data_IF_508877815144
#
_entry.id   IF_508877815144
#
_cell.length_a   1.000
_cell.length_b   1.000
_cell.length_c   1.000
_cell.angle_alpha   90.00
_cell.angle_beta   90.00
_cell.angle_gamma   90.00
#
_symmetry.space_group_name_H-M   'P 1'
#
loop_
_entity.id
_entity.type
_entity.pdbx_description
1 polymer ?
#
# COMPACT_ATOMS: atom_id res chain seq x y z
N UNK A 1 6.88 3.50 23.61
CA UNK A 1 7.08 1.72 23.16
C UNK A 1 6.61 1.31 22.29
N UNK A 2 5.11 1.57 21.85
CA UNK A 2 4.54 1.42 20.54
C UNK A 2 4.75 1.80 19.63
N UNK A 3 5.44 3.41 19.76
CA UNK A 3 6.27 4.10 18.76
C UNK A 3 7.05 3.84 17.88
N UNK A 4 8.30 3.17 19.10
CA UNK A 4 9.48 1.87 18.46
C UNK A 4 9.45 0.90 17.44
N UNK A 5 8.24 0.28 17.94
CA UNK A 5 7.94 -0.95 17.65
C UNK A 5 7.17 -0.45 15.99
N UNK A 6 6.53 0.35 15.60
CA UNK A 6 6.19 1.04 14.39
C UNK A 6 7.44 1.02 13.53
N UNK A 7 8.33 1.59 14.19
CA UNK A 7 9.25 2.31 12.84
C UNK A 7 9.97 0.89 12.43
N UNK A 8 10.67 -0.29 13.58
CA UNK A 8 11.18 -1.74 13.02
C UNK A 8 9.99 -2.51 12.55
N UNK A 9 8.58 -2.20 11.92
CA UNK A 9 7.83 -2.60 11.60
C UNK A 9 7.88 -2.06 9.81
N UNK A 10 8.26 -0.62 9.75
CA UNK A 10 8.27 -0.53 8.49
C UNK A 10 9.86 -0.97 7.79
N UNK A 11 11.13 -0.77 8.58
CA UNK A 11 11.90 -1.49 8.16
C UNK A 11 11.78 -2.65 7.73
N UNK A 12 11.01 -3.52 8.35
CA UNK A 12 11.17 -4.59 7.94
C UNK A 12 10.04 -4.99 7.12
N UNK A 13 9.49 -4.24 6.86
CA UNK A 13 8.06 -4.15 5.51
C UNK A 13 8.93 -3.57 4.37
N UNK A 14 10.01 -2.82 4.28
CA UNK A 14 10.44 -1.79 3.45
C UNK A 14 11.49 -3.05 2.49
N UNK A 15 12.09 -3.64 3.55
CA UNK A 15 12.94 -5.14 3.00
C UNK A 15 12.22 -6.23 2.56
N UNK A 16 11.26 -6.57 3.03
CA UNK A 16 10.70 -7.24 2.26
C UNK A 16 10.10 -7.14 0.84
N UNK A 17 9.30 -5.47 0.80
CA UNK A 17 9.16 -4.91 -0.34
C UNK A 17 10.13 -5.39 -1.43
N UNK A 18 11.99 -4.45 -1.03
CA UNK A 18 12.77 -4.77 -1.79
C UNK A 18 13.18 -6.33 -1.96
N UNK A 19 12.70 -7.15 -1.07
CA UNK A 19 13.13 -8.39 -1.98
C UNK A 19 11.89 -9.61 -2.53
N UNK A 20 10.61 -9.06 -2.59
CA UNK A 20 9.46 -9.37 -3.84
C UNK A 20 9.75 -8.65 -4.58
N UNK A 21 10.30 -7.54 -5.30
CA UNK A 21 10.48 -6.40 -6.08
C UNK A 21 11.84 -7.00 -7.13
N UNK A 22 12.58 -7.46 -5.80
CA UNK A 22 14.17 -7.96 -6.87
C UNK A 22 13.87 -9.32 -7.13
N UNK A 23 13.02 -10.28 -7.04
CA UNK A 23 12.37 -11.05 -7.44
C UNK A 23 11.68 -11.50 -8.59
N UNK A 24 10.58 -9.86 -9.02
CA UNK A 24 9.80 -9.59 -9.61
C UNK A 24 10.85 -9.68 -11.14
N UNK A 25 12.39 -8.30 -10.86
CA UNK A 25 12.53 -8.06 -11.53
C UNK A 25 13.93 -8.83 -12.52
N UNK A 26 14.29 -10.15 -11.27
CA UNK A 26 14.75 -11.32 -11.76
C UNK A 26 14.04 -12.11 -12.86
N UNK A 27 13.06 -12.25 -12.83
CA UNK A 27 12.07 -12.98 -13.76
C UNK A 27 11.74 -11.99 -15.20
N UNK A 28 11.76 -10.61 -14.52
CA UNK A 28 11.70 -9.79 -15.95
C UNK A 28 13.06 -9.88 -16.94
N UNK A 29 14.07 -9.43 -16.28
CA UNK A 29 15.13 -9.65 -17.10
C UNK A 29 15.40 -11.34 -17.47
N UNK A 30 15.21 -12.15 -16.59
CA UNK A 30 15.21 -13.84 -17.08
C UNK A 30 14.36 -13.38 -18.56
N UNK A 31 13.28 -12.77 -18.83
CA UNK A 31 12.31 -13.13 -19.57
C UNK A 31 13.12 -12.25 -21.16
N UNK A 32 13.65 -10.96 -20.86
CA UNK A 32 14.08 -9.97 -21.72
C UNK A 32 15.37 -10.92 -22.46
N UNK A 33 16.13 -11.60 -21.65
CA UNK A 33 17.70 -12.60 -22.30
C UNK A 33 17.50 -13.62 -22.90
N UNK A 34 16.46 -14.18 -23.43
CA UNK A 34 15.63 -14.95 -23.58
C UNK A 34 14.82 -14.71 -24.83
N UNK A 35 14.78 -13.16 -25.79
CA UNK A 35 14.53 -13.04 -26.83
C UNK A 35 15.06 -13.80 -28.02
N UNK A 36 16.05 -15.14 -28.02
CA UNK A 36 17.35 -15.38 -29.06
C UNK A 36 16.41 -17.17 -29.35
N UNK A 37 16.13 -17.56 -28.21
CA UNK A 37 15.91 -19.10 -28.31
C UNK A 37 15.91 -20.15 -27.20
N UNK A 38 14.04 -20.08 -27.19
CA UNK A 38 13.87 -21.12 -25.81
C UNK A 38 12.45 -21.86 -26.35
N UNK A 39 12.20 -22.82 -25.30
CA UNK A 39 11.04 -23.39 -25.00
C UNK A 39 10.11 -22.71 -24.16
N UNK A 40 9.12 -22.81 -23.72
CA UNK A 40 7.94 -22.06 -23.10
C UNK A 40 8.14 -21.95 -21.62
N UNK A 41 8.41 -20.75 -21.61
CA UNK A 41 8.16 -19.77 -19.67
C UNK A 41 6.60 -20.25 -19.65
N UNK A 42 6.36 -20.23 -18.52
CA UNK A 42 5.08 -20.49 -18.05
C UNK A 42 4.33 -19.29 -17.64
N UNK A 43 3.19 -19.19 -18.37
CA UNK A 43 1.84 -17.95 -17.68
C UNK A 43 2.25 -17.47 -16.30
N UNK A 44 2.51 -18.39 -15.58
CA UNK A 44 2.03 -18.44 -14.26
C UNK A 44 3.51 -17.08 -13.53
N UNK A 45 4.79 -17.86 -14.05
CA UNK A 45 5.54 -17.34 -13.72
C UNK A 45 6.08 -15.80 -13.75
N UNK A 46 5.22 -15.05 -14.70
CA UNK A 46 5.00 -13.86 -15.37
C UNK A 46 3.82 -13.24 -14.11
N UNK A 47 3.25 -14.01 -14.03
CA UNK A 47 1.89 -13.65 -13.20
C UNK A 47 2.23 -13.43 -11.98
N UNK A 48 3.23 -14.34 -11.44
CA UNK A 48 3.78 -14.01 -9.72
C UNK A 48 4.80 -12.81 -9.83
N UNK A 49 5.66 -12.80 -10.78
CA UNK A 49 6.31 -11.44 -10.72
C UNK A 49 5.58 -10.31 -10.74
N UNK A 50 4.38 -9.96 -11.38
CA UNK A 50 3.45 -8.68 -11.53
C UNK A 50 2.84 -8.60 -10.05
N UNK A 51 2.44 -10.01 -9.27
CA UNK A 51 1.18 -10.06 -8.59
C UNK A 51 2.79 -9.57 -7.30
N UNK A 52 4.24 -10.40 -7.00
CA UNK A 52 4.76 -9.22 -5.87
C UNK A 52 5.25 -7.69 -5.95
N UNK A 53 5.17 -7.62 -7.32
CA UNK A 53 5.32 -5.91 -7.84
C UNK A 53 3.65 -4.83 -7.30
N UNK A 54 2.59 -5.75 -7.73
CA UNK A 54 1.91 -5.35 -7.16
C UNK A 54 1.57 -5.17 -5.34
N UNK A 55 1.91 -6.62 -4.63
CA UNK A 55 2.23 -6.66 -3.32
C UNK A 55 2.79 -5.10 -2.82
N UNK A 56 3.95 -4.73 -3.64
CA UNK A 56 4.93 -4.01 -2.77
C UNK A 56 4.04 -2.41 -3.40
N UNK A 57 3.67 -2.34 -4.17
CA UNK A 57 2.82 -1.05 -4.64
C UNK A 57 1.84 -0.72 -3.85
N UNK A 58 0.93 -1.42 -3.54
CA UNK A 58 0.00 -1.79 -2.16
C UNK A 58 0.22 -0.83 -0.65
N UNK A 59 1.73 -1.56 -0.46
CA UNK A 59 2.67 -0.62 0.71
C UNK A 59 2.59 0.64 0.42
N UNK A 60 3.39 0.69 -1.37
CA UNK A 60 3.57 1.65 -1.40
C UNK A 60 1.94 2.89 -1.49
N UNK A 61 1.26 2.68 -2.39
CA UNK A 61 -0.24 3.32 -1.72
C UNK A 61 -0.33 4.04 -0.78
N UNK A 62 -0.44 2.90 0.23
CA UNK A 62 -0.92 3.59 1.58
C UNK A 62 0.19 4.07 2.46
N UNK A 63 1.26 4.26 2.15
CA UNK A 63 2.46 5.32 2.13
C UNK A 63 2.33 6.31 1.74
N UNK A 64 2.04 6.34 0.53
CA UNK A 64 1.58 7.83 -0.37
C UNK A 64 0.66 8.48 0.61
N UNK A 65 -0.48 7.64 0.65
CA UNK A 65 -2.03 8.29 1.07
C UNK A 65 -1.07 8.67 2.60
N UNK A 66 -0.80 8.00 3.54
CA UNK A 66 -0.09 8.63 4.86
C UNK A 66 1.34 9.92 4.54
N UNK A 67 1.14 10.38 3.58
CA UNK A 67 2.02 11.72 3.22
C UNK A 67 3.43 11.24 3.28
N UNK A 68 3.98 10.57 3.11
CA UNK A 68 5.00 9.76 3.03
C UNK A 68 5.97 10.90 2.04
N UNK A 69 6.00 10.56 0.42
CA UNK A 69 6.64 11.09 -0.01
C UNK A 69 5.89 12.65 -0.27
N UNK A 70 4.68 12.93 -0.20
CA UNK A 70 4.17 14.42 -0.42
C UNK A 70 4.80 15.30 0.21
N UNK A 71 4.49 14.54 1.71
CA UNK A 71 5.62 15.69 2.58
C UNK A 71 6.57 16.10 2.40
N UNK A 72 8.05 15.13 2.00
CA UNK A 72 9.40 15.26 1.70
C UNK A 72 9.14 16.43 0.09
N UNK A 73 8.25 16.18 -0.89
CA UNK A 73 8.29 16.84 -1.71
C UNK A 73 7.76 18.58 -1.54
N UNK A 74 7.21 18.88 -0.30
CA UNK A 74 6.85 19.79 0.06
C UNK A 74 7.60 20.29 0.53
N UNK A 75 8.62 19.82 1.64
CA UNK A 75 9.66 20.65 2.76
C UNK A 75 10.50 20.72 1.24
N UNK A 76 10.96 20.08 0.02
CA UNK A 76 11.97 20.20 -0.65
C UNK A 76 11.45 21.43 -1.44
N UNK A 77 10.46 21.71 -1.93
CA UNK A 77 9.52 22.78 -2.69
C UNK A 77 10.06 24.06 -1.19
N UNK A 78 9.56 24.24 -0.32
CA UNK A 78 9.71 25.00 0.66
C UNK A 78 11.50 25.44 0.57
N UNK A 79 11.78 24.76 1.37
CA UNK A 79 13.40 25.11 1.16
C UNK A 79 13.89 25.60 -0.26
N UNK A 80 13.79 24.99 -1.51
CA UNK A 80 13.93 25.54 -2.49
C UNK A 80 13.43 27.00 -3.03
N UNK A 81 12.18 27.47 -2.66
CA UNK A 81 11.68 28.54 -2.34
C UNK A 81 12.37 29.43 -1.56
N UNK A 82 13.17 29.10 -0.64
CA UNK A 82 13.49 30.19 0.65
C UNK A 82 12.71 30.55 1.82
N UNK A 83 11.64 30.01 1.51
CA UNK A 83 10.21 29.57 2.42
C UNK A 83 10.35 28.60 3.15
N UNK A 84 11.46 28.12 3.54
CA UNK A 84 11.52 27.03 4.67
C UNK A 84 11.91 27.46 5.96
N UNK A 85 10.99 28.21 7.22
CA UNK A 85 11.19 28.52 8.52
C UNK A 85 12.02 28.02 9.64
N UNK A 86 13.08 26.98 9.25
CA UNK A 86 13.96 26.10 9.81
C UNK A 86 15.32 25.39 9.34
N UNK A 87 15.86 25.31 10.07
CA UNK A 87 17.58 24.58 9.30
C UNK A 87 17.55 23.30 9.58
N UNK A 88 17.63 22.68 8.07
CA UNK A 88 18.03 21.51 7.98
C UNK A 88 19.53 20.33 8.17
N UNK A 89 20.45 21.43 8.57
CA UNK A 89 21.84 21.38 8.77
C UNK A 89 21.69 20.32 7.92
N UNK A 90 22.53 19.54 8.89
CA UNK A 90 23.17 17.81 7.75
C UNK A 90 22.38 17.68 7.03
N UNK A 91 21.21 17.40 7.06
CA UNK A 91 19.92 16.71 5.92
C UNK A 91 19.70 17.60 4.56
N UNK A 92 20.37 18.75 4.52
CA UNK A 92 20.36 19.88 3.42
C UNK A 92 20.98 19.12 2.17
N UNK A 93 21.73 18.34 2.28
CA UNK A 93 22.28 17.11 0.91
C UNK A 93 21.20 16.17 0.66
N UNK A 94 20.63 15.44 1.67
CA UNK A 94 19.53 14.74 1.35
C UNK A 94 18.40 15.30 0.75
N UNK A 95 18.16 16.19 1.22
CA UNK A 95 16.81 17.22 0.47
C UNK A 95 17.10 17.69 -1.07
N UNK A 96 18.37 17.88 -1.32
CA UNK A 96 19.03 18.67 -2.16
C UNK A 96 19.41 17.50 -3.39
N UNK A 97 19.86 16.23 -2.65
CA UNK A 97 19.70 14.85 -3.60
C UNK A 97 18.38 14.82 -3.82
N UNK A 98 17.07 14.89 -3.19
CA UNK A 98 15.99 14.35 -3.40
C UNK A 98 15.29 14.95 -4.65
N UNK A 99 15.54 16.83 -4.32
CA UNK A 99 15.33 17.27 -5.71
C UNK A 99 15.85 17.45 -7.06
N UNK A 100 16.99 16.71 -6.84
CA UNK A 100 18.01 16.97 -8.05
C UNK A 100 17.32 15.32 -8.92
N UNK A 101 17.09 14.18 -8.53
CA UNK A 101 16.39 13.08 -9.14
C UNK A 101 14.92 13.27 -9.69
N UNK A 102 14.13 14.95 -9.12
CA UNK A 102 12.88 14.80 -9.17
C UNK A 102 12.20 14.64 -10.60
N UNK A 103 13.05 14.76 -11.90
CA UNK A 103 13.06 14.31 -12.99
C UNK A 103 12.75 13.29 -13.89
N UNK A 104 13.37 12.11 -12.71
CA UNK A 104 13.65 10.95 -13.16
C UNK A 104 13.04 9.86 -12.03
N UNK A 105 11.81 10.46 -11.43
CA UNK A 105 10.79 10.07 -10.51
C UNK A 105 9.10 10.35 -11.04
N UNK A 106 8.46 9.12 -10.83
CA UNK A 106 7.06 9.65 -11.12
C UNK A 106 6.28 10.74 -10.38
N UNK A 107 5.80 11.78 -10.70
CA UNK A 107 5.34 12.73 -10.37
C UNK A 107 3.96 12.23 -9.10
N UNK A 108 3.50 12.87 -8.52
CA UNK A 108 3.04 12.77 -7.63
C UNK A 108 1.10 12.35 -8.60
N UNK A 109 1.07 12.99 -9.32
CA UNK A 109 -0.48 12.05 -10.54
C UNK A 109 0.11 11.48 -10.99
N UNK A 110 0.83 10.83 -11.78
CA UNK A 110 1.58 9.51 -11.84
C UNK A 110 1.26 8.54 -10.86
N UNK A 111 2.09 8.98 -10.05
CA UNK A 111 1.80 7.73 -8.61
C UNK A 111 0.40 7.71 -8.72
N UNK A 112 -0.82 8.64 -8.16
CA UNK A 112 -1.68 8.25 -7.57
C UNK A 112 -2.81 7.92 -8.74
N UNK A 113 -2.27 8.57 -10.17
CA UNK A 113 -2.92 7.48 -11.07
C UNK A 113 -2.74 6.04 -11.23
N UNK A 114 -1.39 5.79 -11.07
CA UNK A 114 -1.38 4.49 -10.95
C UNK A 114 -2.09 3.66 -10.37
N UNK A 115 -1.87 4.17 -8.74
CA UNK A 115 -2.36 3.23 -7.42
C UNK A 115 -4.50 3.42 -7.94
N UNK A 116 -4.34 4.29 -8.36
CA UNK A 116 -6.26 4.42 -8.60
C UNK A 116 -6.56 3.35 -9.39
N UNK A 117 -5.78 3.23 -10.70
CA UNK A 117 -5.83 2.18 -11.70
C UNK A 117 -5.56 0.32 -11.07
N UNK A 118 -4.37 0.36 -10.10
CA UNK A 118 -4.29 -0.66 -9.39
C UNK A 118 -5.91 -0.95 -8.33
N UNK A 119 -5.90 -0.07 -7.26
CA UNK A 119 -6.65 -0.42 -6.12
C UNK A 119 -7.29 0.70 -5.80
N UNK A 120 -7.97 1.31 -6.71
CA UNK A 120 -9.11 1.99 -6.71
C UNK A 120 -8.72 3.22 -5.66
N UNK A 121 -7.72 3.44 -5.15
CA UNK A 121 -7.68 4.96 -4.74
C UNK A 121 -8.75 6.05 -5.10
N UNK A 122 -8.30 7.06 -5.01
CA UNK A 122 -8.84 8.17 -5.50
C UNK A 122 -7.41 8.90 -6.23
N UNK A 123 -7.73 9.54 -7.51
CA UNK A 123 -6.67 9.42 -8.70
C UNK A 123 -6.78 10.86 -9.01
N UNK A 124 -6.63 11.39 -9.97
CA UNK A 124 -6.12 12.99 -10.99
C UNK A 124 -7.68 12.40 -11.58
N UNK A 125 -8.13 13.59 -11.84
CA UNK A 125 -9.38 13.15 -12.69
C UNK A 125 -9.23 13.09 -14.27
N UNK A 126 -8.13 13.27 -14.90
CA UNK A 126 -7.48 12.76 -16.28
C UNK A 126 -6.70 11.78 -15.97
N UNK A 127 -6.85 10.53 -15.17
CA UNK A 127 -5.68 9.66 -15.03
C UNK A 127 -5.86 8.62 -16.24
N UNK A 128 -4.75 8.15 -16.99
CA UNK A 128 -4.69 7.33 -18.51
C UNK A 128 -5.52 6.10 -17.70
N UNK A 129 -5.34 5.42 -16.70
CA UNK A 129 -6.04 4.38 -16.64
C UNK A 129 -7.52 4.63 -15.79
N UNK A 130 -8.58 3.42 -16.11
CA UNK A 130 -9.63 3.67 -15.21
C UNK A 130 -9.58 3.36 -13.83
N UNK A 131 -9.99 3.46 -12.99
CA UNK A 131 -10.32 3.10 -11.89
C UNK A 131 -10.23 2.06 -11.24
N UNK A 132 -9.82 1.49 -10.42
CA UNK A 132 -10.69 -0.02 -10.45
C UNK A 132 -11.07 -0.11 -9.56
N UNK A 133 -12.70 -0.45 -9.43
CA UNK A 133 -13.43 0.04 -8.40
C UNK A 133 -13.80 -1.45 -7.80
N UNK A 134 -13.25 -2.27 -8.14
CA UNK A 134 -13.77 -4.03 -8.04
C UNK A 134 -12.63 -3.97 -7.04
N UNK A 135 -11.52 -3.63 -7.08
CA UNK A 135 -10.57 -3.81 -5.96
C UNK A 135 -11.21 -4.47 -4.55
N UNK A 136 -11.19 -3.59 -3.66
CA UNK A 136 -11.34 -3.25 -2.31
C UNK A 136 -12.61 -4.31 -2.05
N UNK A 137 -13.51 -4.38 -3.02
CA UNK A 137 -14.55 -5.51 -2.65
C UNK A 137 -13.77 -7.15 -3.17
N UNK A 138 -13.62 -7.30 -3.65
CA UNK A 138 -12.39 -8.53 -3.92
C UNK A 138 -11.52 -8.88 -2.67
N UNK A 139 -10.74 -7.73 -2.57
CA UNK A 139 -10.09 -8.07 -1.27
C UNK A 139 -10.53 -8.18 0.09
N UNK A 140 -12.07 -7.51 -0.14
CA UNK A 140 -12.87 -7.66 1.24
C UNK A 140 -13.37 -9.31 1.79
N UNK A 141 -13.35 -9.55 0.17
CA UNK A 141 -14.17 -11.22 -0.20
C UNK A 141 -12.91 -12.19 0.23
N UNK A 142 -11.41 -11.93 -0.11
CA UNK A 142 -10.54 -12.86 0.39
C UNK A 142 -10.60 -12.63 1.51
N UNK A 143 -10.34 -11.50 2.23
CA UNK A 143 -10.21 -11.58 4.11
C UNK A 143 -11.47 -12.25 5.19
N UNK A 144 -12.48 -11.91 4.27
CA UNK A 144 -13.33 -12.62 4.60
C UNK A 144 -13.42 -14.14 4.75
N UNK A 145 -12.83 -14.74 3.58
CA UNK A 145 -12.68 -16.48 3.59
C UNK A 145 -11.77 -16.62 4.33
N UNK A 146 -10.75 -15.61 4.55
CA UNK A 146 -9.60 -16.28 5.21
C UNK A 146 -9.86 -16.51 6.59
N UNK A 147 -10.52 -15.24 7.02
CA UNK A 147 -10.93 -15.25 8.50
C UNK A 147 -11.80 -16.39 8.90
N UNK A 148 -12.84 -16.93 8.09
CA UNK A 148 -14.00 -17.64 8.45
C UNK A 148 -13.13 -19.25 7.68
N UNK A 149 -12.01 -19.56 8.01
CA UNK A 149 -11.12 -20.66 7.37
C UNK A 149 -11.61 -21.76 7.95
N UNK A 150 -11.18 -21.34 9.71
CA UNK A 150 -11.34 -22.08 10.88
C UNK A 150 -13.28 -22.69 11.35
N UNK A 151 -13.64 -21.75 10.54
CA UNK A 151 -15.56 -22.15 10.81
C UNK A 151 -15.93 -23.31 10.39
N UNK A 152 -16.11 -24.03 11.11
CA UNK A 152 -16.77 -25.88 11.41
C UNK A 152 -15.62 -26.59 10.68
N UNK A 153 -14.20 -26.42 10.70
CA UNK A 153 -13.37 -26.84 10.26
C UNK A 153 -13.73 -28.39 11.12
N UNK A 154 -13.14 -29.36 9.93
CA UNK A 154 -13.09 -30.53 10.02
C UNK A 154 -11.12 -31.25 10.15
N UNK A 155 -10.67 -30.37 10.01
CA UNK A 155 -9.22 -30.83 9.93
C UNK A 155 -8.39 -29.45 11.19
N UNK A 156 -7.73 -29.45 11.60
CA UNK A 156 -7.36 -28.40 13.11
C UNK A 156 -6.09 -27.70 12.50
N UNK A 157 -5.67 -28.24 11.25
CA UNK A 157 -4.47 -27.49 10.47
C UNK A 157 -4.64 -26.79 9.09
N UNK A 158 -5.67 -27.32 8.50
CA UNK A 158 -5.93 -26.30 7.44
C UNK A 158 -7.38 -26.23 7.06
N UNK A 159 -8.39 -26.20 8.06
CA UNK A 159 -9.92 -25.90 8.16
C UNK A 159 -10.72 -27.00 7.51
N UNK A 160 -11.69 -26.31 6.75
CA UNK A 160 -13.01 -27.55 5.98
C UNK A 160 -12.29 -27.36 4.45
N UNK A 161 -12.72 -28.49 3.74
CA UNK A 161 -12.60 -28.36 2.42
C UNK A 161 -13.25 -27.35 1.67
N UNK A 162 -14.62 -26.85 1.86
CA UNK A 162 -15.70 -26.01 1.80
C UNK A 162 -14.90 -24.79 1.89
N UNK A 163 -14.30 -24.49 3.22
CA UNK A 163 -13.36 -23.42 3.41
C UNK A 163 -11.98 -23.03 2.13
N UNK A 164 -11.52 -23.77 2.22
CA UNK A 164 -10.22 -23.72 1.31
C UNK A 164 -10.97 -23.65 -0.10
N UNK A 165 -12.12 -23.88 -0.56
CA UNK A 165 -12.63 -23.50 -2.21
C UNK A 165 -12.99 -22.42 -2.09
N UNK A 166 -13.60 -21.63 -0.78
CA UNK A 166 -14.04 -19.85 -0.51
C UNK A 166 -12.68 -19.06 -1.14
N UNK A 167 -11.54 -19.70 -0.08
CA UNK A 167 -10.09 -18.98 -0.38
C UNK A 167 -9.84 -19.18 -1.68
N UNK A 168 -9.62 -20.04 -1.90
CA UNK A 168 -9.41 -20.38 -3.61
C UNK A 168 -9.95 -19.69 -4.39
N UNK A 169 -11.27 -19.58 -4.31
CA UNK A 169 -12.12 -18.83 -5.56
C UNK A 169 -12.14 -17.64 -5.63
N UNK A 170 -12.01 -17.16 -3.90
CA UNK A 170 -11.78 -15.48 -3.58
C UNK A 170 -10.50 -14.88 -4.44
N UNK A 171 -9.45 -15.69 -4.03
CA UNK A 171 -7.97 -15.35 -4.85
C UNK A 171 -8.08 -15.51 -5.96
N UNK A 172 -8.64 -16.22 -7.07
CA UNK A 172 -8.99 -15.80 -8.21
C UNK A 172 -8.97 -15.32 -8.51
N UNK A 173 -10.42 -14.73 -8.27
CA UNK A 173 -11.22 -13.44 -8.66
C UNK A 173 -10.08 -12.40 -8.73
N UNK A 174 -9.95 -12.43 -7.70
CA UNK A 174 -8.58 -10.68 -6.83
C UNK A 174 -7.24 -11.06 -7.99
N UNK A 175 -6.51 -12.23 -8.23
CA UNK A 175 -5.38 -12.35 -9.66
C UNK A 175 -6.51 -12.02 -10.36
N UNK A 176 -7.44 -12.53 -10.93
CA UNK A 176 -7.48 -12.12 -12.20
C UNK A 176 -8.09 -10.77 -12.64
N UNK A 177 -8.71 -10.17 -11.53
CA UNK A 177 -8.50 -8.80 -11.89
C UNK A 177 -7.65 -8.11 -11.67
N UNK A 178 -5.85 -8.11 -10.43
CA UNK A 178 -5.23 -7.27 -10.57
C UNK A 178 -3.98 -7.54 -12.06
N UNK A 179 -3.80 -9.23 -12.26
CA UNK A 179 -3.27 -9.23 -13.79
C UNK A 179 -3.66 -8.58 -15.13
N UNK A 180 -5.11 -8.60 -14.90
CA UNK A 180 -5.95 -7.99 -16.04
C UNK A 180 -5.42 -6.02 -16.14
N UNK A 181 -5.57 -5.73 -15.32
CA UNK A 181 -4.53 -4.10 -15.00
C UNK A 181 -3.73 -3.87 -15.05
N UNK A 182 -3.00 -5.12 -14.69
CA UNK A 182 -1.40 -4.52 -14.13
C UNK A 182 -0.75 -4.86 -16.02
N UNK A 183 0.51 -4.30 -16.17
CA UNK A 183 1.09 -4.20 -17.23
C UNK A 183 3.00 -4.06 -17.35
N UNK A 184 3.29 -4.33 -18.43
CA UNK A 184 4.98 -4.85 -17.55
C UNK A 184 5.68 -3.59 -17.30
N UNK A 185 5.09 -2.49 -17.22
CA UNK A 185 5.52 -1.27 -17.01
C UNK A 185 5.79 -1.32 -15.32
N UNK A 186 4.31 -2.08 -14.50
CA UNK A 186 4.24 -2.26 -12.99
C UNK A 186 5.45 -2.38 -12.41
N UNK A 187 6.12 -3.51 -12.99
CA UNK A 187 7.69 -3.83 -12.01
C UNK A 187 9.04 -2.51 -12.10
N UNK A 188 8.95 -2.52 -12.81
CA UNK A 188 9.77 -0.72 -13.21
C UNK A 188 8.85 0.37 -11.84
N UNK A 189 7.82 0.85 -12.80
CA UNK A 189 7.16 1.64 -11.54
C UNK A 189 7.38 1.59 -9.86
N UNK A 190 7.22 0.16 -9.50
CA UNK A 190 7.28 -0.50 -8.29
C UNK A 190 8.82 -0.35 -7.62
N UNK A 191 9.79 -0.42 -8.47
CA UNK A 191 11.41 -0.29 -8.44
C UNK A 191 11.50 1.38 -7.69
N UNK A 192 10.68 2.36 -8.67
CA UNK A 192 11.21 3.31 -8.39
C UNK A 192 10.15 4.11 -7.72
N UNK A 193 8.75 3.74 -7.47
CA UNK A 193 8.13 4.40 -6.39
C UNK A 193 9.11 3.96 -4.96
N UNK A 194 9.33 2.96 -4.70
CA UNK A 194 10.22 2.05 -3.24
C UNK A 194 11.38 2.93 -3.18
N UNK A 195 11.63 3.19 -4.39
CA UNK A 195 13.27 4.30 -3.99
C UNK A 195 13.10 5.68 -3.57
N UNK A 196 11.82 6.04 -4.12
CA UNK A 196 11.33 7.35 -3.68
C UNK A 196 10.96 7.38 -2.63
N UNK A 197 10.30 6.45 -1.49
CA UNK A 197 9.89 6.50 -0.71
C UNK A 197 10.95 6.14 0.54
N UNK A 198 12.12 5.52 -0.04
CA UNK A 198 13.52 4.95 0.56
C UNK A 198 14.01 6.29 1.37
N UNK A 199 13.89 7.33 0.06
CA UNK A 199 15.08 8.28 0.07
C UNK A 199 13.71 9.46 1.01
N UNK A 200 12.62 9.63 0.83
CA UNK A 200 12.06 10.28 1.80
C UNK A 200 11.53 9.98 3.16
N UNK A 201 11.94 8.82 3.78
CA UNK A 201 11.49 8.28 5.29
C UNK A 201 13.06 8.28 5.08
N UNK A 202 14.09 8.70 4.27
CA UNK A 202 15.57 8.65 4.95
C UNK A 202 15.26 10.15 5.62
N UNK A 203 15.18 11.00 4.31
CA UNK A 203 15.18 12.58 5.15
C UNK A 203 14.10 12.50 6.54
N UNK A 204 13.02 12.15 6.43
CA UNK A 204 11.86 12.41 7.61
C UNK A 204 12.63 11.83 9.08
N UNK A 205 13.03 10.80 8.63
CA UNK A 205 13.90 10.22 9.82
C UNK A 205 15.26 10.76 10.41
N UNK A 206 15.61 11.37 9.57
CA UNK A 206 16.83 12.34 10.26
C UNK A 206 17.05 12.70 11.31
N UNK A 207 17.88 12.36 12.22
CA UNK A 207 18.32 13.28 13.11
C UNK A 207 17.67 15.03 12.91
N UNK A 208 18.53 15.75 12.18
CA UNK A 208 18.83 17.00 12.00
C UNK A 208 17.56 17.72 11.38
N UNK A 209 16.45 16.64 10.75
CA UNK A 209 15.17 17.03 10.66
C UNK A 209 13.73 16.64 11.51
N UNK A 210 14.16 16.01 12.13
CA UNK A 210 13.53 15.80 13.35
C UNK A 210 13.39 16.46 14.43
N UNK A 211 14.92 17.19 14.71
CA UNK A 211 15.41 18.21 15.29
C UNK A 211 14.81 19.69 14.93
N UNK A 212 14.86 19.71 13.48
CA UNK A 212 14.30 21.18 13.01
C UNK A 212 12.93 21.42 13.30
N UNK A 213 12.34 20.37 13.43
CA UNK A 213 10.87 20.36 13.69
C UNK A 213 10.30 19.59 14.99
N UNK A 214 11.29 19.32 16.05
CA UNK A 214 10.83 18.93 17.34
C UNK A 214 10.26 17.81 17.30
N UNK A 215 10.30 17.23 16.16
CA UNK A 215 9.94 15.71 16.43
C UNK A 215 10.59 14.97 16.79
N UNK A 216 10.15 13.65 17.21
CA UNK A 216 10.74 12.98 17.94
C UNK A 216 10.44 11.71 16.87
N UNK A 217 9.36 11.58 15.96
CA UNK A 217 9.12 10.60 14.77
C UNK A 217 9.48 11.30 13.57
N UNK A 218 9.52 9.95 12.55
CA UNK A 218 9.24 10.52 10.88
C UNK A 218 7.45 11.30 10.67
N UNK A 219 6.75 10.46 11.66
CA UNK A 219 5.16 11.33 11.04
C UNK A 219 4.87 12.30 11.69
N UNK A 220 5.79 12.55 13.28
CA UNK A 220 5.53 14.44 13.47
C UNK A 220 6.21 14.87 12.56
N UNK A 221 7.34 14.95 11.78
CA UNK A 221 7.80 15.72 10.89
C UNK A 221 6.49 15.93 9.39
N UNK A 222 5.77 14.41 9.30
CA UNK A 222 5.23 14.53 7.91
C UNK A 222 4.19 15.69 8.27
N UNK A 223 3.44 15.55 9.40
CA UNK A 223 2.51 16.66 10.23
C UNK A 223 2.46 17.78 10.31
N UNK A 224 4.11 17.73 11.05
CA UNK A 224 4.31 19.22 10.81
C UNK A 224 4.68 20.28 9.05
N UNK A 225 4.75 19.16 8.59
CA UNK A 225 4.96 19.83 7.12
C UNK A 225 3.30 20.06 6.31
N UNK A 226 2.74 19.21 7.02
CA UNK A 226 1.00 19.11 5.85
C UNK A 226 0.36 19.86 7.03
N UNK A 227 1.04 20.77 8.29
CA UNK A 227 0.35 21.73 9.11
C UNK A 227 0.84 23.08 8.33
N UNK A 228 1.79 23.02 7.82
CA UNK A 228 2.57 24.42 7.19
C UNK A 228 1.58 24.56 5.60
N UNK A 229 1.06 23.23 5.03
CA UNK A 229 1.11 23.48 3.61
C UNK A 229 -0.87 23.72 3.39
N UNK A 230 -1.25 22.73 4.79
CA UNK A 230 -2.48 22.81 4.28
C UNK A 230 -3.84 23.66 5.41
N UNK A 231 -3.11 24.93 5.84
CA UNK A 231 -3.93 25.51 6.76
C UNK A 231 -5.24 24.82 7.56
N UNK A 232 -5.23 24.17 8.03
CA UNK A 232 -6.31 23.51 9.20
C UNK A 232 -6.85 21.92 8.52
N UNK A 233 -6.53 21.04 7.09
CA UNK A 233 -6.88 20.26 7.07
C UNK A 233 -6.49 19.09 8.15
N UNK A 234 -7.48 17.93 8.21
CA UNK A 234 -7.27 16.66 9.48
C UNK A 234 -6.08 16.14 9.03
N UNK A 235 -5.22 15.83 9.75
CA UNK A 235 -4.04 15.08 10.44
C UNK A 235 -4.42 13.63 9.87
N UNK A 236 -3.32 12.90 8.60
CA UNK A 236 -3.33 11.94 8.18
C UNK A 236 -3.39 10.97 9.26
N UNK A 237 -3.97 9.67 8.83
CA UNK A 237 -4.32 8.42 10.14
C UNK A 237 -3.08 7.63 9.68
N UNK A 238 -2.15 8.05 9.74
CA UNK A 238 -0.56 7.19 9.72
C UNK A 238 -0.43 5.41 9.76
N UNK A 239 -0.21 5.44 11.12
CA UNK A 239 -0.47 4.29 12.10
C UNK A 239 -1.49 3.29 10.80
N UNK A 240 -3.31 3.88 10.87
CA UNK A 240 -3.84 3.06 9.94
C UNK A 240 -3.17 2.91 8.72
N UNK A 241 -2.91 3.73 7.81
CA UNK A 241 -2.66 3.57 6.50
C UNK A 241 -1.31 2.40 6.98
N UNK A 242 -0.57 2.84 7.74
CA UNK A 242 0.91 1.65 8.18
C UNK A 242 0.49 0.41 8.18
N UNK A 243 -0.65 0.21 9.21
CA UNK A 243 -1.06 -1.38 9.35
C UNK A 243 -1.68 -1.98 8.49
N UNK A 244 -2.64 -1.15 7.35
CA UNK A 244 -3.31 -1.70 6.37
C UNK A 244 -2.36 -2.23 4.98
N UNK A 245 -1.18 -1.20 4.91
CA UNK A 245 -0.57 -1.02 3.77
C UNK A 245 0.27 -2.69 4.36
N UNK A 246 1.31 -3.14 5.45
CA UNK A 246 1.41 -4.37 5.58
C UNK A 246 1.11 -5.48 5.70
N UNK A 247 -0.37 -5.48 6.07
CA UNK A 247 -1.59 -6.48 6.03
C UNK A 247 -1.98 -7.02 4.69
N UNK A 248 -1.97 -5.70 3.47
CA UNK A 248 -2.13 -5.56 2.01
C UNK A 248 -1.19 -6.43 1.54
N UNK A 249 -0.05 -6.10 1.94
CA UNK A 249 1.44 -6.15 0.81
C UNK A 249 1.19 -7.94 1.16
N UNK A 250 1.18 -8.76 2.36
CA UNK A 250 1.17 -9.79 3.16
C UNK A 250 0.03 -10.56 2.41
N UNK A 251 -1.19 -10.13 2.27
CA UNK A 251 -2.01 -10.60 1.24
C UNK A 251 -2.22 -11.02 -0.13
N UNK A 252 -1.27 -9.47 -0.63
CA UNK A 252 -0.76 -9.57 -1.84
C UNK A 252 0.31 -10.31 -2.46
N UNK A 253 1.21 -10.71 -1.74
CA UNK A 253 2.41 -11.25 -1.46
C UNK A 253 2.49 -13.10 -1.76
N UNK A 254 1.06 -13.32 -0.78
CA UNK A 254 0.90 -14.47 -0.41
C UNK A 254 -0.04 -15.18 -1.67
N UNK A 255 -1.06 -13.82 -2.29
CA UNK A 255 -1.12 -14.45 -3.80
C UNK A 255 -0.29 -14.94 -4.43
N UNK A 256 0.64 -13.81 -4.57
CA UNK A 256 1.70 -14.43 -5.95
C UNK A 256 1.94 -15.74 -5.38
N UNK A 257 2.48 -16.57 -4.10
CA UNK A 257 2.71 -17.90 -3.97
C UNK A 257 2.21 -18.86 -3.87
N UNK A 258 0.81 -18.63 -4.12
CA UNK A 258 -0.84 -19.14 -3.88
C UNK A 258 -1.13 -19.74 -5.35
N UNK A 259 -1.11 -18.56 -6.75
CA UNK A 259 -1.18 -18.61 -7.91
C UNK A 259 -0.98 -20.01 -8.30
N UNK A 260 0.41 -20.70 -8.23
CA UNK A 260 0.59 -22.12 -8.90
C UNK A 260 -0.41 -23.31 -8.48
N UNK A 261 -0.71 -22.87 -7.38
CA UNK A 261 -1.33 -24.25 -6.75
C UNK A 261 -3.12 -24.01 -6.60
N UNK A 262 -3.38 -22.75 -7.36
CA UNK A 262 -4.74 -22.65 -7.18
C UNK A 262 -5.64 -23.47 -8.31
N UNK A 263 -5.04 -24.16 -9.52
CA UNK A 263 -5.74 -24.68 -10.04
C UNK A 263 -5.59 -26.51 -9.40
N UNK A 264 -5.04 -26.93 -8.21
CA UNK A 264 -5.12 -27.99 -7.67
C UNK A 264 -6.26 -28.45 -6.84
N UNK A 265 -6.64 -28.71 -7.33
CA UNK A 265 -8.26 -29.77 -6.46
C UNK A 265 -7.69 -30.26 -5.63
N UNK A 266 -8.29 -30.44 -4.17
CA UNK A 266 -8.81 -30.67 -3.36
C UNK A 266 -7.36 -30.49 -2.40
N UNK A 267 -6.35 -29.75 -2.90
CA UNK A 267 -5.13 -29.52 -1.47
C UNK A 267 -5.43 -28.51 -1.23
N UNK A 268 -5.40 -28.12 0.12
CA UNK A 268 -5.15 -27.03 0.97
C UNK A 268 -4.49 -25.80 0.26
N UNK A 269 -4.48 -24.46 0.13
CA UNK A 269 -3.67 -23.76 0.00
C UNK A 269 -3.02 -22.57 0.80
N UNK A 270 -3.87 -22.88 2.20
CA UNK A 270 -3.25 -21.92 3.27
C UNK A 270 -3.44 -22.96 4.91
N UNK A 271 -2.49 -22.66 5.40
CA UNK A 271 -3.29 -23.00 7.08
C UNK A 271 -3.63 -22.19 7.66
N UNK A 272 -4.05 -22.85 8.80
CA UNK A 272 -5.04 -21.69 9.62
C UNK A 272 -3.98 -21.12 10.70
N UNK A 273 -2.64 -21.52 11.00
CA UNK A 273 -1.44 -20.73 11.58
C UNK A 273 -0.47 -19.88 10.56
N UNK A 274 -1.07 -20.06 8.92
CA UNK A 274 -0.67 -19.04 8.09
C UNK A 274 -0.61 -17.12 8.25
N UNK A 275 0.56 -16.64 8.76
CA UNK A 275 0.46 -15.17 8.32
C UNK A 275 -0.11 -14.78 7.78
N UNK A 276 -0.79 -14.97 6.82
CA UNK A 276 -2.02 -14.37 5.96
C UNK A 276 -3.29 -13.88 6.44
N UNK A 277 -3.68 -15.14 7.36
CA UNK A 277 -5.15 -15.09 8.27
C UNK A 277 -4.99 -13.87 8.83
N UNK A 278 -3.85 -13.74 9.82
CA UNK A 278 -3.36 -12.81 10.85
C UNK A 278 -3.93 -11.28 10.26
N UNK A 279 -2.93 -11.18 9.02
CA UNK A 279 -2.99 -10.34 7.76
C UNK A 279 -4.50 -10.09 7.27
N UNK A 280 -5.09 -10.37 6.69
CA UNK A 280 -6.82 -10.47 6.75
C UNK A 280 -7.50 -9.92 7.76
N UNK A 281 -7.51 -10.24 8.92
CA UNK A 281 -7.69 -9.69 10.12
C UNK A 281 -7.20 -7.98 10.64
N UNK A 282 -6.07 -8.00 10.39
CA UNK A 282 -4.93 -6.58 10.63
C UNK A 282 -5.69 -5.54 9.28
N UNK A 283 -5.64 -6.11 8.15
CA UNK A 283 -6.35 -5.12 6.92
C UNK A 283 -7.65 -4.93 7.33
N UNK A 284 -8.53 -6.36 7.37
CA UNK A 284 -10.98 -5.31 7.85
C UNK A 284 -9.84 -4.52 8.91
N UNK A 285 -9.50 -4.80 10.22
CA UNK A 285 -10.00 -3.70 10.94
C UNK A 285 -9.14 -2.34 10.37
N UNK A 286 -8.10 -2.01 9.54
CA UNK A 286 -7.35 -1.12 9.59
C UNK A 286 -8.28 -0.38 8.43
N UNK A 287 -8.81 -1.30 7.48
CA UNK A 287 -10.18 -0.65 6.60
C UNK A 287 -11.54 -0.06 7.15
N UNK A 288 -11.62 -0.98 8.14
CA UNK A 288 -12.80 -0.14 8.73
C UNK A 288 -12.35 1.16 9.45
N UNK A 289 -11.60 0.69 10.42
CA UNK A 289 -11.40 2.05 11.09
C UNK A 289 -11.01 3.47 10.55
N UNK A 290 -10.35 3.16 8.87
CA UNK A 290 -10.31 4.02 8.05
C UNK A 290 -11.35 4.89 7.66
N UNK A 291 -12.44 3.72 7.17
CA UNK A 291 -13.59 4.17 6.51
C UNK A 291 -14.82 4.96 7.62
N UNK A 292 -15.12 4.77 8.78
CA UNK A 292 -15.31 5.22 9.72
C UNK A 292 -14.75 6.97 10.63
N UNK A 293 -13.88 7.00 10.31
CA UNK A 293 -13.29 7.94 9.93
C UNK A 293 -13.01 8.98 8.94
N UNK A 294 -13.77 8.70 7.54
CA UNK A 294 -13.90 9.82 6.59
C UNK A 294 -15.47 9.49 6.31
N UNK A 295 -16.27 8.88 7.30
CA UNK A 295 -17.66 8.92 7.56
C UNK A 295 -18.14 10.54 7.77
N UNK A 296 -19.14 10.82 7.48
CA UNK A 296 -19.87 12.34 7.99
C UNK A 296 -20.18 12.28 9.14
N UNK A 297 -19.65 12.62 10.01
CA UNK A 297 -20.50 12.79 11.22
C UNK A 297 -22.43 12.87 10.75
N UNK A 298 -22.80 12.03 11.30
CA UNK A 298 -24.13 12.58 11.25
C UNK A 298 -24.58 14.05 12.03
N UNK A 299 -25.21 14.57 10.81
CA UNK A 299 -25.66 16.09 10.68
C UNK A 299 -26.62 16.03 12.05
N UNK A 300 -26.65 16.78 13.19
CA UNK A 300 -27.59 16.47 14.11
C UNK A 300 -28.75 16.92 13.49
N UNK A 301 -29.88 16.19 13.41
CA UNK A 301 -31.24 16.70 12.94
C UNK A 301 -31.07 18.60 13.89
N UNK A 302 -30.92 19.50 13.23
CA UNK A 302 -31.55 20.38 13.77
C UNK A 302 -33.29 20.72 13.69
N UNK A 303 -33.86 19.16 14.08
CA UNK A 303 -35.16 19.38 14.71
C UNK A 303 -35.25 20.52 15.82
N UNK A 304 -35.51 21.59 15.51
CA UNK A 304 -35.78 22.60 16.78
C UNK A 304 -37.38 21.47 17.09
N UNK A 305 -37.67 21.50 18.09
CA UNK A 305 -38.45 21.07 18.91
C UNK A 305 -40.39 21.82 18.56
N UNK A 306 -39.86 22.89 17.99
CA UNK A 306 -41.19 23.63 17.54
C UNK A 306 -41.76 23.59 16.29
N UNK A 307 -41.06 22.48 15.43
CA UNK A 307 -41.57 22.52 14.04
C UNK A 307 -42.43 22.01 13.78
N UNK A 308 -42.94 20.87 14.91
CA UNK A 308 -44.39 20.49 14.97
C UNK A 308 -45.68 20.90 15.51
N UNK A 309 -45.64 22.25 15.55
CA UNK A 309 -46.42 23.36 16.20
C UNK A 309 -46.90 24.18 14.92
N UNK A 310 -46.31 24.30 13.76
CA UNK A 310 -47.13 25.37 12.44
C UNK A 310 -47.66 24.40 11.09
N UNK A 311 -48.24 23.30 11.49
CA UNK A 311 -49.00 22.32 10.51
C UNK A 311 -50.57 22.34 11.62
#
# INVERSE_FOLDING_TARGET
MAVAGGEVGLELSLRRAEALIGSAAAVALALDDFAINLPPVSVGAVDQAQLRAIATLYLASELEAAGVIPAVETLTRLARSGSLPVDLGSATALVQAFWQGRNERATGDERRGFFSGLFGTSGPENAAQQRNLDFEELLIDLCEALYKLDEQASNTSWGGVAQQARVRRAAQRLIVNLVGISSRITVFLAQEILAALRSALQILGHPAVKAAFRARTPWEVVAAIERWANAGERIREYDLHLRRGQAGMTLLAWLADAAPVLDAEGKPIVGLDHPVVVAAIEWLEASLALSERVAPVPAKADGSPWAALAG
#
